data_IF_729811210565
#
_entry.id   IF_729811210565
#
_cell.length_a   1.000
_cell.length_b   1.000
_cell.length_c   1.000
_cell.angle_alpha   90.00
_cell.angle_beta   90.00
_cell.angle_gamma   90.00
#
_symmetry.space_group_name_H-M   'P 1'
#
loop_
_entity.id
_entity.type
_entity.pdbx_description
1 polymer ?
#
# COMPACT_ATOMS: atom_id res chain seq x y z
N UNK A 1 -10.87 -21.76 -4.50
CA UNK A 1 -11.32 -22.42 -3.49
C UNK A 1 -12.66 -22.17 -2.93
N UNK A 2 -13.29 -23.34 -3.39
CA UNK A 2 -14.72 -23.22 -3.48
C UNK A 2 -15.87 -23.08 -2.77
N UNK A 3 -16.92 -22.26 -2.04
CA UNK A 3 -17.98 -22.14 -1.59
C UNK A 3 -18.66 -23.31 -1.79
N UNK A 4 -18.70 -23.76 -3.07
CA UNK A 4 -19.29 -25.20 -3.36
C UNK A 4 -19.02 -26.25 -2.68
N UNK A 5 -17.45 -26.56 -2.40
CA UNK A 5 -17.14 -27.48 -1.94
C UNK A 5 -17.28 -27.59 -0.13
N UNK A 6 -17.02 -26.49 0.46
CA UNK A 6 -17.98 -26.53 1.68
C UNK A 6 -19.17 -26.71 1.54
N UNK A 7 -20.46 -25.98 1.00
CA UNK A 7 -21.67 -26.75 0.81
C UNK A 7 -21.95 -27.92 0.77
N UNK A 8 -21.03 -28.14 -0.31
CA UNK A 8 -21.26 -30.31 -0.15
C UNK A 8 -20.94 -30.83 0.55
N UNK A 9 -19.81 -30.42 1.49
CA UNK A 9 -19.48 -31.23 2.81
C UNK A 9 -20.12 -31.00 3.86
N UNK A 10 -21.35 -29.95 3.84
CA UNK A 10 -22.32 -29.82 5.02
C UNK A 10 -23.49 -30.10 4.33
N UNK A 11 -23.67 -30.51 3.26
CA UNK A 11 -24.67 -31.08 2.85
C UNK A 11 -24.84 -32.85 3.32
N UNK A 12 -23.51 -33.74 3.38
CA UNK A 12 -23.08 -34.83 3.51
C UNK A 12 -23.41 -34.73 4.95
N UNK A 13 -22.57 -34.03 5.71
CA UNK A 13 -22.38 -33.85 7.35
C UNK A 13 -24.32 -34.44 7.54
N UNK A 14 -25.11 -33.38 7.22
CA UNK A 14 -26.16 -33.34 7.83
C UNK A 14 -27.20 -34.42 7.55
N UNK A 15 -27.09 -35.26 6.08
CA UNK A 15 -27.16 -36.47 5.85
C UNK A 15 -26.92 -37.46 6.89
N UNK A 16 -25.28 -37.51 6.85
CA UNK A 16 -25.12 -38.46 8.36
C UNK A 16 -25.50 -38.18 9.36
N UNK A 17 -25.57 -37.60 9.76
CA UNK A 17 -26.54 -37.07 10.96
C UNK A 17 -28.07 -37.72 11.08
N UNK A 18 -28.93 -37.60 10.22
CA UNK A 18 -30.18 -38.46 10.08
C UNK A 18 -29.81 -40.04 10.42
N UNK A 19 -29.18 -40.58 9.49
CA UNK A 19 -28.88 -41.66 9.11
C UNK A 19 -28.59 -42.38 10.53
N UNK A 20 -27.34 -41.47 11.21
CA UNK A 20 -27.08 -41.83 13.09
C UNK A 20 -27.67 -41.68 13.53
N UNK A 21 -28.80 -40.98 13.68
CA UNK A 21 -30.23 -41.40 14.58
C UNK A 21 -30.88 -42.00 14.57
N UNK A 22 -31.01 -42.73 13.48
CA UNK A 22 -31.95 -43.88 12.97
C UNK A 22 -31.57 -45.55 13.14
N UNK A 23 -30.09 -45.72 13.55
CA UNK A 23 -29.51 -46.79 13.85
C UNK A 23 -29.52 -47.26 15.46
N UNK A 24 -30.19 -48.87 15.29
CA UNK A 24 -30.16 -48.64 16.34
C UNK A 24 -29.02 -50.26 17.04
N UNK A 25 -27.86 -50.67 16.00
CA UNK A 25 -27.19 -51.84 15.83
C UNK A 25 -25.70 -50.85 16.86
N UNK A 26 -24.97 -51.18 17.45
CA UNK A 26 -23.70 -50.98 17.82
C UNK A 26 -22.26 -50.65 16.44
N UNK A 27 -22.77 -51.69 15.70
CA UNK A 27 -21.47 -51.69 14.19
C UNK A 27 -21.71 -50.80 13.26
N UNK A 28 -23.09 -50.33 13.00
CA UNK A 28 -23.25 -49.40 12.22
C UNK A 28 -23.47 -47.94 12.51
N UNK A 29 -23.63 -48.03 13.93
CA UNK A 29 -23.45 -46.69 14.78
C UNK A 29 -21.98 -46.55 14.58
N UNK A 30 -20.52 -47.04 15.05
CA UNK A 30 -19.35 -46.41 15.09
C UNK A 30 -19.07 -46.49 13.63
N UNK A 31 -19.88 -47.21 12.43
CA UNK A 31 -19.27 -46.70 11.18
C UNK A 31 -19.77 -45.27 10.24
N UNK A 32 -21.15 -45.58 10.95
CA UNK A 32 -21.66 -43.72 10.87
C UNK A 32 -20.71 -42.71 11.25
N UNK A 33 -20.57 -43.28 12.28
CA UNK A 33 -20.37 -41.86 13.52
C UNK A 33 -18.73 -41.43 12.65
N UNK A 34 -17.58 -42.69 11.84
CA UNK A 34 -16.61 -42.69 11.47
C UNK A 34 -16.96 -41.54 10.17
N UNK A 35 -17.60 -41.52 9.46
CA UNK A 35 -18.44 -41.47 8.08
C UNK A 35 -18.46 -39.60 8.04
N UNK A 36 -19.23 -39.28 9.54
CA UNK A 36 -19.41 -38.05 10.06
C UNK A 36 -18.36 -37.27 10.64
N UNK A 37 -17.69 -37.80 11.21
CA UNK A 37 -16.31 -37.55 11.66
C UNK A 37 -15.36 -36.89 10.54
N UNK A 38 -15.19 -37.47 9.67
CA UNK A 38 -14.83 -37.63 7.94
C UNK A 38 -15.34 -36.42 7.54
N UNK A 39 -16.59 -36.52 7.42
CA UNK A 39 -16.69 -34.95 6.63
C UNK A 39 -16.86 -33.55 7.14
N UNK A 40 -16.60 -33.67 8.98
CA UNK A 40 -16.58 -32.42 9.66
C UNK A 40 -15.59 -32.00 9.48
N UNK A 41 -14.08 -33.23 9.77
CA UNK A 41 -12.69 -32.53 9.67
C UNK A 41 -12.73 -32.64 7.91
N UNK A 42 -13.39 -32.43 6.55
CA UNK A 42 -13.10 -31.84 5.41
C UNK A 42 -13.84 -30.44 5.72
N UNK A 43 -14.70 -30.36 6.26
CA UNK A 43 -15.87 -28.93 6.16
C UNK A 43 -14.40 -28.02 7.04
N UNK A 44 -14.04 -28.41 7.96
CA UNK A 44 -13.45 -27.84 9.18
C UNK A 44 -11.54 -27.40 8.20
N UNK A 45 -11.18 -27.87 7.42
CA UNK A 45 -10.39 -28.55 6.83
C UNK A 45 -10.67 -26.67 5.73
N UNK A 46 -11.18 -26.57 5.12
CA UNK A 46 -11.99 -26.26 4.03
C UNK A 46 -11.90 -24.68 4.85
N UNK A 47 -12.77 -24.33 6.07
CA UNK A 47 -12.91 -23.25 6.57
C UNK A 47 -11.95 -22.43 7.02
N UNK A 48 -10.77 -23.83 7.71
CA UNK A 48 -9.48 -22.95 8.09
C UNK A 48 -8.50 -22.31 6.72
N UNK A 49 -8.57 -23.36 5.69
CA UNK A 49 -8.05 -22.50 4.43
C UNK A 49 -8.97 -21.20 3.88
N UNK A 50 -10.42 -20.99 3.90
CA UNK A 50 -11.07 -19.98 4.05
C UNK A 50 -10.66 -18.92 4.76
N UNK A 51 -10.59 -19.23 5.78
CA UNK A 51 -10.25 -18.05 7.19
C UNK A 51 -8.52 -17.02 7.30
N UNK A 52 -7.70 -18.62 6.29
CA UNK A 52 -6.18 -18.12 5.73
C UNK A 52 -6.67 -17.23 4.62
N UNK A 53 -7.66 -17.08 3.77
CA UNK A 53 -7.64 -16.58 2.59
C UNK A 53 -8.05 -14.82 2.85
N UNK A 54 -8.92 -15.13 3.42
CA UNK A 54 -9.72 -14.06 4.22
C UNK A 54 -8.64 -13.30 5.09
N UNK A 55 -7.94 -13.65 5.95
CA UNK A 55 -7.07 -12.53 6.71
C UNK A 55 -6.02 -12.30 5.74
N UNK A 56 -5.93 -12.77 4.41
CA UNK A 56 -4.61 -12.39 3.76
C UNK A 56 -5.87 -11.29 2.93
N UNK A 57 -6.80 -11.40 2.08
CA UNK A 57 -7.56 -10.22 1.42
C UNK A 57 -7.43 -9.04 2.51
N UNK A 58 -7.59 -9.09 3.74
CA UNK A 58 -7.97 -7.89 4.56
C UNK A 58 -7.07 -7.64 4.81
N UNK A 59 -5.61 -8.15 4.81
CA UNK A 59 -3.92 -7.42 4.88
C UNK A 59 -3.88 -6.62 3.45
N UNK A 60 -4.54 -7.36 2.21
CA UNK A 60 -4.09 -6.43 1.28
C UNK A 60 -4.83 -5.37 0.72
N UNK A 61 -5.98 -5.46 1.43
CA UNK A 61 -7.11 -4.48 1.24
C UNK A 61 -6.96 -3.34 2.29
N UNK A 62 -6.00 -3.65 3.74
CA UNK A 62 -5.45 -2.23 4.48
C UNK A 62 -4.04 -1.69 3.61
N UNK A 63 -3.29 -2.62 3.05
CA UNK A 63 -2.34 -2.00 2.47
C UNK A 63 -2.18 -1.15 1.04
N UNK A 64 -3.44 -1.53 0.41
CA UNK A 64 -3.86 -0.65 -0.91
C UNK A 64 -4.65 0.47 -0.32
N UNK A 65 -5.45 0.13 1.03
CA UNK A 65 -6.21 1.64 1.03
C UNK A 65 -5.23 2.53 1.71
N UNK A 66 -3.98 2.30 2.45
CA UNK A 66 -2.80 3.12 2.79
C UNK A 66 -2.00 3.61 1.92
N UNK A 67 -1.89 2.86 0.55
CA UNK A 67 -1.37 3.49 -0.66
C UNK A 67 -2.49 4.23 -1.27
N UNK A 68 -3.57 4.10 -1.18
CA UNK A 68 -4.37 5.29 -1.90
C UNK A 68 -4.34 6.12 -0.77
N UNK A 69 -4.53 6.20 0.25
CA UNK A 69 -4.76 7.24 0.98
C UNK A 69 -3.07 8.54 1.06
N UNK A 70 -2.08 7.56 1.45
CA UNK A 70 -1.02 8.42 0.90
C UNK A 70 -0.73 8.94 -0.72
N UNK A 71 -1.48 8.45 -1.61
CA UNK A 71 -1.66 9.16 -3.17
C UNK A 71 -2.35 10.33 -3.24
N UNK A 72 -3.77 10.15 -2.25
CA UNK A 72 -4.37 11.22 -2.38
C UNK A 72 -4.42 12.24 -1.62
N UNK A 73 -3.26 11.97 -0.56
CA UNK A 73 -2.29 13.44 0.40
C UNK A 73 -1.69 13.73 -0.60
N UNK A 74 -0.66 13.17 -1.34
CA UNK A 74 0.40 13.49 -1.95
C UNK A 74 -0.20 14.35 -3.27
N UNK A 75 -1.26 14.16 -3.85
CA UNK A 75 -2.37 14.80 -5.11
C UNK A 75 -2.79 16.04 -4.60
N UNK A 76 -3.18 16.05 -3.38
CA UNK A 76 -3.62 17.60 -2.73
C UNK A 76 -2.20 18.23 -2.47
N UNK A 77 -1.02 17.96 -2.14
CA UNK A 77 0.24 18.51 -1.31
C UNK A 77 0.55 19.19 -3.01
N UNK A 78 0.66 17.91 -4.18
CA UNK A 78 0.95 18.79 -5.28
C UNK A 78 0.37 20.15 -5.69
N UNK A 79 -0.84 20.24 -5.62
CA UNK A 79 -1.72 21.42 -6.29
C UNK A 79 -1.01 22.56 -5.38
N UNK A 80 -0.18 22.67 -4.41
CA UNK A 80 0.36 23.56 -3.24
C UNK A 80 1.32 24.43 -4.37
N UNK A 81 2.34 23.32 -5.01
CA UNK A 81 4.09 23.81 -5.63
C UNK A 81 3.20 23.76 -7.21
N UNK A 82 4.38 24.70 -7.79
CA UNK A 82 4.39 24.63 -9.23
C UNK A 82 5.88 24.56 -9.65
N UNK A 83 6.11 24.35 -10.70
CA UNK A 83 7.52 23.37 -11.14
C UNK A 83 7.57 25.57 -11.72
N UNK A 84 8.93 25.87 -11.29
CA UNK A 84 9.88 27.09 -11.73
C UNK A 84 11.10 26.85 -11.97
N UNK A 85 11.60 27.40 -12.77
CA UNK A 85 12.84 27.88 -13.17
C UNK A 85 13.79 28.41 -12.21
N UNK A 86 14.62 27.68 -11.37
CA UNK A 86 15.11 28.52 -10.05
C UNK A 86 16.67 29.59 -10.47
N UNK A 87 17.18 28.17 -11.47
CA UNK A 87 18.21 29.02 -12.13
C UNK A 87 18.53 28.76 -13.53
N UNK A 88 18.97 28.94 -14.46
CA UNK A 88 19.38 29.15 -16.19
C UNK A 88 19.53 27.93 -16.34
N UNK A 89 18.48 27.08 -17.00
CA UNK A 89 18.19 25.78 -16.81
C UNK A 89 17.68 24.60 -16.03
N UNK A 90 17.61 25.00 -14.82
CA UNK A 90 17.63 24.29 -13.30
C UNK A 90 15.96 24.27 -13.23
N UNK A 91 15.18 23.55 -12.78
CA UNK A 91 14.02 23.92 -12.74
C UNK A 91 13.67 22.86 -11.42
N UNK A 92 13.24 23.52 -10.52
CA UNK A 92 12.73 22.65 -9.20
C UNK A 92 11.17 23.25 -9.10
N UNK A 93 10.50 22.87 -7.82
CA UNK A 93 9.21 22.63 -7.15
C UNK A 93 9.10 24.00 -6.53
N UNK A 94 8.20 25.26 -6.51
CA UNK A 94 8.15 25.93 -5.10
C UNK A 94 6.93 25.93 -4.92
N UNK A 95 6.78 26.55 -3.61
CA UNK A 95 5.33 27.08 -3.17
C UNK A 95 4.65 27.90 -4.07
N UNK A 96 3.15 27.95 -3.96
CA UNK A 96 2.72 28.91 -5.18
C UNK A 96 2.52 29.53 -3.83
N UNK A 97 2.80 31.18 -4.15
CA UNK A 97 2.45 32.20 -3.86
C UNK A 97 1.27 32.78 -2.49
N UNK A 98 -0.01 32.01 -3.39
CA UNK A 98 -1.14 31.91 -2.75
C UNK A 98 -1.07 31.02 -1.77
N UNK A 99 -0.64 29.90 -1.65
CA UNK A 99 -0.51 28.77 -1.01
C UNK A 99 0.40 28.85 0.37
N UNK A 100 1.55 29.91 0.31
CA UNK A 100 2.13 30.18 0.85
C UNK A 100 2.19 30.32 2.81
N UNK A 101 1.09 31.00 3.09
CA UNK A 101 1.06 31.04 4.57
C UNK A 101 1.92 31.51 5.20
N UNK A 102 2.90 30.69 6.33
CA UNK A 102 4.00 31.10 7.30
C UNK A 102 5.12 30.45 6.69
N UNK A 103 5.00 29.63 5.52
CA UNK A 103 5.69 28.68 5.31
C UNK A 103 7.21 29.52 4.79
N UNK A 104 8.36 29.19 5.20
CA UNK A 104 9.49 30.01 4.65
C UNK A 104 9.64 29.72 2.66
N UNK A 105 10.14 30.30 2.40
CA UNK A 105 10.48 30.31 0.97
C UNK A 105 11.56 28.70 0.74
N UNK A 106 11.36 28.08 0.11
CA UNK A 106 11.80 26.55 -0.36
C UNK A 106 11.86 26.17 -1.86
N UNK A 107 12.37 25.29 -1.88
CA UNK A 107 12.92 24.32 -3.33
C UNK A 107 12.52 23.27 -3.15
N UNK A 108 11.58 22.54 -3.77
CA UNK A 108 11.65 20.87 -3.74
C UNK A 108 12.30 20.74 -5.17
N UNK A 109 13.00 19.42 -5.10
CA UNK A 109 13.65 18.52 -6.04
C UNK A 109 12.09 17.89 -7.16
N UNK A 110 12.48 18.02 -8.38
CA UNK A 110 12.25 17.72 -9.22
C UNK A 110 11.43 16.21 -9.23
N UNK A 111 12.86 15.23 -8.95
CA UNK A 111 12.79 14.19 -9.75
C UNK A 111 12.43 13.59 -8.26
N UNK A 112 12.62 14.19 -6.79
CA UNK A 112 11.40 13.31 -5.74
C UNK A 112 10.08 14.25 -5.86
N UNK A 113 10.44 15.10 -6.29
CA UNK A 113 8.75 15.41 -6.95
C UNK A 113 7.97 14.61 -7.75
N UNK A 114 8.07 14.15 -8.52
CA UNK A 114 7.65 12.99 -9.23
C UNK A 114 7.58 12.06 -9.27
N UNK A 115 8.40 11.59 -7.73
CA UNK A 115 8.46 10.31 -7.11
C UNK A 115 7.12 10.18 -6.45
N UNK A 116 6.89 11.05 -5.74
CA UNK A 116 5.50 11.42 -4.89
C UNK A 116 6.02 11.82 -3.40
N UNK A 117 7.80 12.53 -3.71
CA UNK A 117 7.77 12.55 -1.83
C UNK A 117 8.53 14.09 -2.58
N UNK A 118 8.42 14.84 -1.22
CA UNK A 118 8.44 16.22 -0.76
C UNK A 118 10.58 15.93 -0.67
N UNK A 119 11.19 16.79 -1.21
CA UNK A 119 12.85 16.73 -0.28
C UNK A 119 13.11 17.87 -0.83
N UNK A 120 13.28 18.95 0.40
CA UNK A 120 14.04 20.12 -0.28
C UNK A 120 14.95 20.60 -0.18
N UNK A 121 15.60 20.79 -1.07
CA UNK A 121 17.17 21.55 -1.73
C UNK A 121 17.63 21.72 -1.04
N UNK A 122 18.92 21.37 -0.59
CA UNK A 122 19.63 22.18 0.66
C UNK A 122 20.82 22.82 -0.26
N UNK A 123 21.47 23.83 0.32
CA UNK A 123 23.02 24.18 -0.45
C UNK A 123 23.88 23.31 -0.56
N UNK A 124 24.20 23.06 -1.69
CA UNK A 124 25.28 22.42 -1.70
C UNK A 124 26.82 23.31 -1.50
N UNK A 125 28.19 22.84 -2.29
CA UNK A 125 29.09 23.06 -1.97
C UNK A 125 29.45 24.08 -3.64
N UNK A 126 30.23 24.89 -2.99
CA UNK A 126 30.95 25.97 -4.15
C UNK A 126 31.84 24.64 -4.79
N UNK A 127 31.40 24.71 -6.25
CA UNK A 127 32.40 23.94 -7.39
C UNK A 127 33.11 25.62 -7.83
N UNK A 128 34.64 25.32 -7.83
CA UNK A 128 35.11 25.93 -8.65
C UNK A 128 34.96 27.70 -7.43
N UNK A 129 35.28 28.45 -8.95
CA UNK A 129 35.32 30.07 -8.17
C UNK A 129 34.29 30.74 -8.18
N UNK A 130 33.23 30.92 -8.72
CA UNK A 130 31.47 30.85 -8.23
C UNK A 130 29.96 30.13 -8.80
N UNK A 131 30.25 28.78 -8.50
CA UNK A 131 29.07 28.13 -8.88
C UNK A 131 28.53 27.65 -7.39
N UNK A 132 27.21 28.42 -6.80
CA UNK A 132 26.47 27.24 -6.08
C UNK A 132 25.78 26.38 -6.14
N UNK A 133 25.74 25.58 -5.96
CA UNK A 133 25.04 24.32 -6.12
C UNK A 133 23.77 24.12 -5.09
N UNK A 134 22.63 23.59 -5.53
CA UNK A 134 21.79 22.99 -4.37
C UNK A 134 21.92 21.46 -4.43
N UNK A 135 21.74 20.80 -3.65
CA UNK A 135 21.49 18.97 -3.57
C UNK A 135 20.75 18.71 -3.01
N UNK A 136 19.89 17.53 -3.35
CA UNK A 136 18.64 16.96 -2.64
C UNK A 136 19.15 15.91 -1.66
N UNK A 137 18.88 16.01 -0.77
CA UNK A 137 19.91 14.91 0.33
C UNK A 137 18.69 13.56 0.39
N UNK A 138 17.79 13.41 -0.67
CA UNK A 138 16.98 12.10 -1.07
C UNK A 138 17.78 11.25 -2.02
N UNK A 139 17.76 11.79 -3.19
CA UNK A 139 18.21 11.29 -4.51
C UNK A 139 19.79 11.86 -4.66
N UNK A 140 20.06 12.63 -4.13
CA UNK A 140 21.65 13.07 -4.27
C UNK A 140 21.61 13.93 -5.51
N UNK A 141 20.58 14.06 -6.58
CA UNK A 141 20.84 15.06 -7.94
C UNK A 141 21.31 16.02 -6.94
N UNK A 142 22.10 16.97 -8.22
CA UNK A 142 22.88 18.46 -7.70
C UNK A 142 21.90 19.33 -8.84
N UNK A 143 21.72 20.81 -8.60
CA UNK A 143 21.60 21.42 -9.46
C UNK A 143 22.30 22.92 -9.43
N UNK A 144 22.83 22.80 -10.62
CA UNK A 144 23.70 24.15 -10.97
C UNK A 144 22.85 25.22 -10.46
N UNK A 145 23.71 26.43 -9.70
CA UNK A 145 23.33 27.58 -9.55
C UNK A 145 24.67 28.80 -9.66
N UNK A 146 24.08 29.12 -11.28
CA UNK A 146 25.21 30.39 -11.65
C UNK A 146 24.58 31.39 -10.50
N UNK A 147 25.68 32.35 -10.37
CA UNK A 147 25.26 33.34 -9.38
C UNK A 147 24.38 34.35 -10.80
N UNK A 148 22.85 34.74 -10.60
CA UNK A 148 22.60 35.96 -11.20
C UNK A 148 23.12 37.09 -11.03
N UNK A 149 24.34 37.72 -11.39
CA UNK A 149 24.62 39.07 -11.63
C UNK A 149 23.22 39.90 -10.67
N UNK A 150 23.71 40.66 -9.56
CA UNK A 150 22.88 41.41 -9.36
C UNK A 150 23.73 42.20 -9.88
N UNK A 151 22.66 43.16 -10.57
CA UNK A 151 23.08 44.04 -11.61
C UNK A 151 22.04 45.17 -10.83
#
# INVERSE_FOLDING_TARGET
>A
MDVMALLSGTATSIELLKTVKEIKENQEYNAAVVALNDSLYSVSKELISLQSLYAQALKEKGELEERLGKMEHWEADKERYEMQEIFTGAFAYALKPSMKGEEPEHYLCANCYTDGKKSILQPGQLKGYKIRTHSCPRCKNVFPTMSRGRN
#
